data_IF_265650754579
#
_entry.id   IF_265650754579
#
_cell.length_a   1.000
_cell.length_b   1.000
_cell.length_c   1.000
_cell.angle_alpha   90.00
_cell.angle_beta   90.00
_cell.angle_gamma   90.00
#
_symmetry.space_group_name_H-M   'P 1'
#
loop_
_entity.id
_entity.type
_entity.pdbx_description
1 polymer ?
#
# COMPACT_ATOMS: atom_id res chain seq x y z
N UNK A 1 -5.13 34.80 16.83
CA UNK A 1 -5.08 33.91 17.19
C UNK A 1 -4.61 32.71 17.52
N UNK A 2 -3.28 32.59 18.59
CA UNK A 2 -2.85 31.05 18.26
C UNK A 2 -3.44 30.09 18.43
N UNK A 3 -3.50 28.85 17.72
CA UNK A 3 -4.85 27.64 17.73
C UNK A 3 -3.83 26.63 19.07
N UNK A 4 -4.11 25.47 19.09
CA UNK A 4 -3.29 24.35 20.31
C UNK A 4 -3.96 23.26 20.30
N UNK A 5 -2.98 22.39 20.09
CA UNK A 5 -3.25 20.99 20.20
C UNK A 5 -2.18 20.56 20.53
N UNK A 6 -2.55 18.63 21.12
CA UNK A 6 -1.50 18.18 21.73
C UNK A 6 -0.28 17.80 20.93
N UNK A 7 -1.06 16.99 19.77
CA UNK A 7 0.19 16.25 18.44
C UNK A 7 -0.41 17.34 17.26
N UNK A 8 0.32 17.44 16.16
CA UNK A 8 0.38 18.40 14.28
C UNK A 8 0.85 17.09 14.20
N UNK A 9 0.09 16.47 12.80
CA UNK A 9 -0.25 15.58 12.05
C UNK A 9 0.44 16.41 10.15
N UNK A 10 1.04 15.89 9.76
CA UNK A 10 1.34 17.09 8.74
C UNK A 10 1.28 15.68 7.13
N UNK A 11 0.57 16.16 6.72
CA UNK A 11 0.05 15.34 5.37
C UNK A 11 -1.34 14.26 5.73
N UNK A 12 -2.31 14.13 4.91
CA UNK A 12 -3.46 13.58 4.67
C UNK A 12 -3.68 12.30 3.79
N UNK A 13 -2.37 12.13 3.62
CA UNK A 13 -2.64 10.24 2.84
C UNK A 13 -2.82 9.30 3.84
N UNK A 14 -2.97 8.20 3.65
CA UNK A 14 -2.86 7.13 4.69
C UNK A 14 -2.56 7.02 5.78
N UNK A 15 -0.78 7.21 5.94
CA UNK A 15 0.06 7.27 7.24
C UNK A 15 -0.69 7.98 7.65
N UNK A 16 -0.42 9.76 7.26
CA UNK A 16 -1.24 10.76 8.07
C UNK A 16 -2.27 10.21 8.83
N UNK A 17 -3.71 10.13 7.90
CA UNK A 17 -4.76 9.60 8.74
C UNK A 17 -4.67 8.55 9.88
N UNK A 18 -4.26 7.49 9.57
CA UNK A 18 -3.31 6.47 10.69
C UNK A 18 -2.82 7.00 11.67
N UNK A 19 -2.03 8.08 11.80
CA UNK A 19 -1.32 8.68 13.11
C UNK A 19 -2.48 9.26 13.68
N UNK A 20 -3.14 10.28 12.66
CA UNK A 20 -4.01 10.83 13.30
C UNK A 20 -5.40 10.25 14.32
N UNK A 21 -5.59 8.94 13.94
CA UNK A 21 -6.85 8.23 14.65
C UNK A 21 -6.16 7.06 15.80
N UNK A 22 -4.72 6.64 15.58
CA UNK A 22 -4.28 6.27 16.76
C UNK A 22 -3.80 7.57 17.70
N UNK A 23 -3.43 8.64 17.35
CA UNK A 23 -3.18 9.60 18.18
C UNK A 23 -4.56 10.18 19.00
N UNK A 24 -5.44 10.23 18.71
CA UNK A 24 -7.00 10.35 18.90
C UNK A 24 -7.22 9.55 19.87
N UNK A 25 -7.58 8.42 19.44
CA UNK A 25 -7.77 6.95 20.25
C UNK A 25 -7.09 7.21 20.98
N UNK A 26 -5.52 7.91 21.51
CA UNK A 26 -4.88 7.94 22.77
C UNK A 26 -4.88 8.85 23.93
N UNK A 27 -6.10 9.65 23.13
CA UNK A 27 -6.62 11.23 24.46
C UNK A 27 -5.90 12.16 24.01
N UNK A 28 -5.33 11.79 22.69
CA UNK A 28 -4.77 13.86 22.26
C UNK A 28 -5.53 14.22 21.55
N UNK A 29 -5.40 15.06 21.87
CA UNK A 29 -5.61 16.67 20.69
C UNK A 29 -5.41 16.31 19.26
N UNK A 30 -5.78 16.52 18.11
CA UNK A 30 -4.79 16.23 17.31
C UNK A 30 -4.97 17.14 16.12
N UNK A 31 -4.58 17.81 15.88
CA UNK A 31 -4.74 18.22 14.49
C UNK A 31 -3.71 18.06 13.08
N UNK A 32 -4.60 17.46 12.05
CA UNK A 32 -4.00 17.06 10.79
C UNK A 32 -4.00 17.99 9.34
N UNK A 33 -3.10 18.62 8.93
CA UNK A 33 -2.63 19.22 7.99
C UNK A 33 -2.50 18.47 6.46
N UNK A 34 -3.50 19.07 5.73
CA UNK A 34 -3.26 18.93 4.26
C UNK A 34 -3.18 19.84 3.60
N UNK A 35 -1.72 19.53 2.59
CA UNK A 35 -1.34 21.09 1.62
C UNK A 35 -2.80 21.10 0.73
N UNK A 36 -3.02 19.88 0.13
CA UNK A 36 -4.75 19.87 -1.00
C UNK A 36 -5.92 20.04 -0.09
N UNK A 37 -6.59 20.41 -1.40
CA UNK A 37 -8.16 20.42 -0.66
C UNK A 37 -8.84 18.63 -0.50
N UNK A 38 -7.97 18.23 -0.89
CA UNK A 38 -7.89 16.48 -0.74
C UNK A 38 -6.46 15.89 -1.00
N UNK A 39 -6.90 14.59 -0.15
CA UNK A 39 -5.10 14.24 -0.06
C UNK A 39 -5.07 12.94 -2.03
N UNK A 40 -4.33 13.40 -2.54
CA UNK A 40 -3.80 13.28 -4.38
C UNK A 40 -2.75 12.57 -4.23
N UNK A 41 -2.06 12.42 -3.41
CA UNK A 41 -0.44 10.88 -3.54
C UNK A 41 -1.16 9.63 -3.55
N UNK A 42 -0.14 9.01 -3.34
CA UNK A 42 -0.18 7.27 -3.67
C UNK A 42 -1.49 7.03 -2.90
N UNK A 43 -1.80 7.05 -1.91
CA UNK A 43 -2.85 6.80 -1.28
C UNK A 43 -4.30 6.50 -1.79
N UNK A 44 -4.01 7.01 -2.75
CA UNK A 44 -5.65 6.95 -3.94
C UNK A 44 -5.22 6.43 -4.91
N UNK A 45 -4.17 5.92 -5.41
CA UNK A 45 -3.21 5.58 -6.64
C UNK A 45 -3.10 4.03 -6.28
N UNK A 46 -3.47 3.37 -5.85
CA UNK A 46 -2.81 1.86 -5.77
C UNK A 46 -4.12 1.01 -5.65
N UNK A 47 -4.06 -0.37 -5.66
CA UNK A 47 -4.73 -0.93 -5.13
C UNK A 47 -6.11 -1.58 -4.29
N UNK A 48 -6.07 -0.68 -3.69
CA UNK A 48 -6.76 -0.95 -1.85
C UNK A 48 -6.27 -2.19 -1.61
N UNK A 49 -4.57 -2.83 -1.50
CA UNK A 49 -5.17 -4.00 -0.95
C UNK A 49 -4.41 -3.62 0.13
N UNK A 50 -4.45 -4.42 1.45
CA UNK A 50 -4.08 -4.51 2.46
C UNK A 50 -3.61 -5.81 2.42
N UNK A 51 -2.50 -6.11 2.48
CA UNK A 51 -1.81 -7.26 1.66
C UNK A 51 -0.25 -7.85 2.77
N UNK A 52 -0.50 -8.50 4.22
CA UNK A 52 -0.10 -9.28 4.86
C UNK A 52 1.39 -10.19 4.23
N UNK A 53 0.62 -11.12 3.52
CA UNK A 53 1.18 -12.01 2.73
C UNK A 53 2.33 -11.89 2.19
N UNK A 54 2.39 -10.56 1.21
CA UNK A 54 3.33 -9.86 0.73
C UNK A 54 4.48 -9.48 1.91
N UNK A 55 4.64 -9.07 3.37
CA UNK A 55 5.56 -8.44 3.98
C UNK A 55 6.29 -9.65 4.17
N UNK A 56 7.62 -9.49 4.69
CA UNK A 56 8.50 -10.44 4.82
C UNK A 56 8.62 -10.80 6.05
N UNK A 57 8.87 -12.53 6.91
CA UNK A 57 8.52 -13.09 8.08
C UNK A 57 9.09 -12.34 9.03
N UNK A 58 8.76 -12.27 10.15
CA UNK A 58 8.79 -11.75 11.20
C UNK A 58 8.04 -10.46 11.65
N UNK A 59 9.14 -9.35 11.91
CA UNK A 59 8.70 -7.95 12.34
C UNK A 59 7.97 -7.32 11.67
N UNK A 60 7.79 -7.53 10.27
CA UNK A 60 7.03 -7.11 9.07
C UNK A 60 6.16 -7.38 8.94
N UNK A 61 6.03 -8.91 8.83
CA UNK A 61 4.58 -9.79 8.53
C UNK A 61 3.80 -9.40 10.03
N UNK A 62 3.70 -9.45 11.50
CA UNK A 62 3.34 -9.07 12.35
C UNK A 62 2.99 -7.71 12.34
N UNK A 63 3.60 -7.13 11.90
CA UNK A 63 3.00 -5.16 11.62
C UNK A 63 1.75 -4.81 11.03
N UNK A 64 2.25 -6.23 10.05
CA UNK A 64 1.05 -5.76 8.69
C UNK A 64 -0.21 -6.36 9.49
N UNK A 65 0.04 -7.65 10.14
CA UNK A 65 -1.65 -8.11 10.70
C UNK A 65 -1.70 -7.19 11.94
N UNK A 66 -1.04 -6.94 12.25
CA UNK A 66 -1.48 -5.91 13.51
C UNK A 66 -2.28 -4.52 13.09
N UNK A 67 -1.60 -4.00 11.98
CA UNK A 67 -2.42 -2.93 11.11
C UNK A 67 -3.65 -3.52 10.41
N UNK A 68 -3.88 -4.53 10.05
CA UNK A 68 -4.53 -5.43 9.18
C UNK A 68 -5.97 -5.22 10.32
N UNK A 69 -5.75 -5.83 11.82
CA UNK A 69 -6.52 -5.68 12.51
C UNK A 69 -7.10 -4.24 13.15
N UNK A 70 -6.57 -3.52 13.35
CA UNK A 70 -6.67 -2.02 13.68
C UNK A 70 -7.57 -1.27 12.04
N UNK A 71 -7.11 -1.62 10.87
CA UNK A 71 -8.16 -1.79 9.89
C UNK A 71 -9.36 -2.26 9.79
N UNK A 72 -9.46 -3.29 10.10
CA UNK A 72 -11.20 -3.78 10.36
C UNK A 72 -11.70 -3.01 11.03
N UNK A 73 -10.93 -2.91 12.76
CA UNK A 73 -12.04 -2.02 13.57
C UNK A 73 -12.65 -0.06 13.02
N UNK A 74 -11.64 0.30 12.15
CA UNK A 74 -11.80 1.63 11.71
C UNK A 74 -12.55 1.31 10.72
N UNK A 75 -12.51 0.48 9.63
CA UNK A 75 -13.77 0.19 8.40
C UNK A 75 -15.00 0.13 8.82
N UNK A 76 -15.14 -0.81 9.77
CA UNK A 76 -16.68 -1.07 10.87
C UNK A 76 -17.08 0.14 11.32
N UNK A 77 -16.19 0.88 11.84
CA UNK A 77 -16.54 2.05 12.60
C UNK A 77 -16.87 3.08 12.17
N UNK A 78 -16.25 3.58 11.12
CA UNK A 78 -16.42 4.60 9.77
C UNK A 78 -17.92 3.83 9.01
N UNK A 79 -18.16 2.62 8.85
CA UNK A 79 -19.05 2.86 7.70
C UNK A 79 -18.73 2.32 6.48
N UNK A 80 -17.49 2.20 6.51
CA UNK A 80 -16.45 1.98 4.64
C UNK A 80 -16.64 0.52 4.54
N UNK A 81 -16.98 0.70 2.93
CA UNK A 81 -16.82 -0.37 2.15
C UNK A 81 -15.73 -1.62 2.02
N UNK A 82 -15.29 -2.53 2.59
CA UNK A 82 -14.47 -3.45 2.46
C UNK A 82 -14.61 -5.17 2.21
N UNK A 83 -13.74 -5.74 1.22
CA UNK A 83 -14.18 -6.57 1.23
C UNK A 83 -12.59 -7.72 1.78
N UNK A 84 -13.54 -8.76 2.79
CA UNK A 84 -11.85 -9.50 3.48
C UNK A 84 -11.90 -10.75 2.84
N UNK A 85 -12.02 -10.72 1.57
CA UNK A 85 -12.04 -12.19 0.48
C UNK A 85 -10.67 -12.64 0.59
N UNK A 86 -9.92 -12.33 0.88
CA UNK A 86 -8.26 -13.39 0.93
C UNK A 86 -7.71 -12.52 -0.37
N UNK A 87 -6.68 -13.94 -0.40
CA UNK A 87 -6.02 -13.83 -1.90
C UNK A 87 -5.79 -14.87 -2.52
N UNK A 88 -5.23 -15.28 -3.89
CA UNK A 88 -4.73 -15.97 -4.49
C UNK A 88 -3.14 -15.54 -5.54
N UNK A 89 -2.36 -15.63 -4.84
CA UNK A 89 -1.22 -16.03 -6.00
C UNK A 89 -1.23 -16.94 -6.76
N UNK A 90 -1.59 -17.39 -8.18
CA UNK A 90 -1.88 -17.60 -9.45
C UNK A 90 -0.51 -18.13 -10.11
N UNK A 91 -0.68 -19.65 -10.55
CA UNK A 91 0.60 -20.11 -10.93
C UNK A 91 0.19 -20.51 -12.59
N UNK A 92 0.55 -20.84 -13.23
CA UNK A 92 0.60 -20.89 -14.88
C UNK A 92 1.68 -21.55 -15.26
N UNK A 93 2.89 -21.62 -14.66
CA UNK A 93 4.12 -22.35 -14.92
C UNK A 93 4.17 -23.05 -13.95
N UNK A 94 5.05 -24.37 -14.46
CA UNK A 94 5.29 -25.10 -13.27
C UNK A 94 6.24 -24.57 -12.23
N UNK A 95 7.52 -24.10 -12.58
CA UNK A 95 8.21 -23.61 -11.08
C UNK A 95 7.50 -22.39 -10.50
N UNK A 96 6.31 -21.89 -10.89
CA UNK A 96 5.56 -20.84 -10.39
C UNK A 96 5.08 -21.50 -8.98
N UNK A 97 4.48 -23.03 -9.61
CA UNK A 97 3.73 -23.82 -8.98
C UNK A 97 4.55 -24.35 -7.80
N UNK A 98 5.81 -24.65 -8.01
CA UNK A 98 6.59 -25.40 -7.00
C UNK A 98 6.78 -23.76 -5.91
N UNK A 99 7.12 -23.09 -6.54
CA UNK A 99 7.56 -21.86 -5.00
C UNK A 99 6.44 -21.88 -4.21
N UNK A 100 4.99 -22.23 -4.79
CA UNK A 100 3.89 -21.82 -4.02
C UNK A 100 3.61 -22.77 -3.12
N UNK A 101 4.14 -24.46 -3.40
CA UNK A 101 4.41 -25.18 -2.55
C UNK A 101 5.28 -25.52 -1.46
N UNK A 102 6.60 -24.98 -1.82
CA UNK A 102 7.38 -24.31 -0.77
C UNK A 102 7.09 -23.80 0.18
N UNK A 103 6.46 -22.50 -0.29
CA UNK A 103 5.62 -21.49 0.84
C UNK A 103 4.95 -22.17 1.51
N UNK A 104 3.76 -22.74 0.75
CA UNK A 104 2.92 -23.49 1.93
C UNK A 104 3.38 -24.42 2.62
N UNK A 105 4.52 -25.31 2.48
CA UNK A 105 5.15 -25.85 3.29
C UNK A 105 5.83 -25.07 4.84
N UNK A 106 6.54 -24.15 4.31
CA UNK A 106 7.31 -23.41 5.25
C UNK A 106 7.15 -22.50 5.61
N UNK A 107 5.64 -21.46 5.19
CA UNK A 107 5.37 -20.44 5.42
C UNK A 107 4.31 -20.32 6.58
N UNK A 108 3.87 -21.66 7.23
CA UNK A 108 2.93 -21.49 8.42
C UNK A 108 4.09 -21.83 9.37
N UNK A 109 5.41 -22.37 9.03
CA UNK A 109 6.06 -22.20 10.31
C UNK A 109 6.58 -20.99 10.38
N UNK A 110 6.35 -19.98 9.34
CA UNK A 110 6.85 -18.33 9.48
C UNK A 110 5.97 -17.37 10.31
N UNK A 111 4.87 -17.62 10.36
CA UNK A 111 3.63 -17.25 10.22
C UNK A 111 2.75 -17.20 9.75
N UNK A 112 2.77 -17.25 8.66
CA UNK A 112 1.72 -17.47 7.06
C UNK A 112 0.61 -17.84 7.33
N UNK A 113 -0.84 -17.72 7.44
CA UNK A 113 -2.05 -18.99 7.37
C UNK A 113 -2.29 -18.71 6.21
N UNK A 114 -1.52 -19.89 4.74
CA UNK A 114 -1.79 -20.07 4.08
C UNK A 114 -1.87 -21.27 3.49
N UNK A 115 -2.36 -21.91 2.32
CA UNK A 115 -2.18 -23.14 1.97
C UNK A 115 -2.28 -23.59 0.33
N UNK A 116 -1.47 -24.14 -0.23
CA UNK A 116 -1.93 -24.76 -1.53
C UNK A 116 -3.13 -25.27 -2.11
N UNK A 117 -3.02 -24.49 -3.24
CA UNK A 117 -4.52 -25.21 -3.78
C UNK A 117 -4.44 -25.44 -4.93
N UNK A 118 -4.95 -26.88 -5.14
CA UNK A 118 -4.88 -27.45 -6.84
C UNK A 118 -5.68 -26.70 -7.64
N UNK A 119 -5.85 -26.68 -9.17
CA UNK A 119 -6.35 -26.27 -10.39
C UNK A 119 -7.86 -26.04 -9.79
N UNK A 120 -8.05 -26.92 -9.75
CA UNK A 120 -9.32 -27.16 -9.72
C UNK A 120 -10.14 -26.62 -8.27
N UNK A 121 -9.19 -26.54 -7.43
CA UNK A 121 -9.50 -25.96 -5.92
C UNK A 121 -9.59 -24.28 -6.20
N UNK A 122 -8.21 -23.46 -7.06
CA UNK A 122 -7.56 -22.46 -7.42
C UNK A 122 -9.52 -21.78 -8.04
N UNK A 123 -9.78 -22.69 -9.25
CA UNK A 123 -10.80 -22.21 -10.19
C UNK A 123 -12.19 -21.98 -9.49
N UNK A 124 -12.69 -23.06 -8.63
CA UNK A 124 -13.63 -22.80 -7.74
C UNK A 124 -13.53 -21.43 -6.76
N UNK A 125 -12.40 -21.49 -6.17
CA UNK A 125 -12.30 -20.13 -5.19
C UNK A 125 -12.61 -18.51 -6.18
N UNK A 126 -12.30 -18.91 -7.53
CA UNK A 126 -12.39 -17.45 -8.31
C UNK A 126 -12.48 -18.02 -9.84
N UNK A 127 -13.40 -18.13 -10.30
CA UNK A 127 -13.72 -17.78 -11.84
C UNK A 127 -13.34 -17.29 -12.95
N UNK A 128 -12.60 -16.01 -12.40
CA UNK A 128 -12.01 -14.79 -12.94
C UNK A 128 -10.30 -15.30 -13.19
N UNK A 129 -10.05 -16.39 -13.11
CA UNK A 129 -8.77 -17.22 -13.38
C UNK A 129 -9.21 -17.62 -14.45
N UNK A 130 -7.98 -17.77 -15.56
CA UNK A 130 -7.73 -18.46 -16.84
C UNK A 130 -7.64 -19.83 -16.86
N UNK A 131 -8.85 -20.89 -16.80
CA UNK A 131 -8.07 -22.15 -16.59
C UNK A 131 -7.04 -22.64 -17.41
N UNK A 132 -6.58 -22.02 -18.51
CA UNK A 132 -5.50 -22.73 -19.47
C UNK A 132 -4.35 -22.92 -18.62
N UNK A 133 -3.62 -23.87 -18.73
CA UNK A 133 -2.25 -24.45 -17.75
C UNK A 133 -2.31 -23.74 -16.38
N UNK A 134 -3.71 -23.45 -15.45
CA UNK A 134 -3.79 -23.42 -14.47
C UNK A 134 -2.83 -24.77 -13.60
N UNK A 135 -1.93 -24.24 -13.01
CA UNK A 135 -1.12 -25.12 -12.16
C UNK A 135 -1.50 -25.18 -10.71
N UNK A 136 -2.36 -24.05 -10.28
CA UNK A 136 -3.04 -24.01 -8.89
C UNK A 136 -2.48 -22.88 -8.58
N UNK A 137 -2.68 -22.23 -6.89
CA UNK A 137 -2.70 -21.21 -6.22
C UNK A 137 -2.01 -21.29 -4.72
N UNK A 138 -1.73 -19.90 -4.41
CA UNK A 138 -1.61 -20.28 -2.86
C UNK A 138 -2.80 -19.41 -1.99
N UNK A 139 -3.60 -20.03 -1.63
CA UNK A 139 -4.52 -19.18 -0.90
C UNK A 139 -3.76 -18.64 0.15
N UNK A 140 -4.58 -17.29 0.84
CA UNK A 140 -3.92 -16.66 2.02
C UNK A 140 -5.40 -16.32 2.39
N UNK A 141 -6.15 -16.27 3.60
CA UNK A 141 -7.31 -15.60 4.50
C UNK A 141 -6.92 -14.23 4.87
N UNK A 142 -5.82 -13.57 5.17
CA UNK A 142 -5.33 -12.90 5.66
C UNK A 142 -5.58 -11.22 5.13
N UNK A 143 -6.14 -11.16 3.61
CA UNK A 143 -6.06 -10.11 2.97
C UNK A 143 -7.40 -9.48 2.81
N UNK A 144 -7.24 -8.10 3.09
CA UNK A 144 -8.98 -7.47 2.81
C UNK A 144 -8.37 -6.48 1.49
N UNK A 145 -9.43 -5.87 1.00
CA UNK A 145 -9.43 -4.96 -0.18
C UNK A 145 -10.69 -3.58 0.09
N UNK A 146 -10.19 -2.76 -0.13
CA UNK A 146 -10.90 -1.33 0.09
C UNK A 146 -11.11 -0.73 -1.08
N UNK A 147 -11.67 0.55 -1.66
CA UNK A 147 -11.76 1.39 -2.66
C UNK A 147 -10.80 2.50 -2.10
N UNK A 148 -9.16 2.76 -2.31
CA UNK A 148 -8.58 3.57 -1.90
C UNK A 148 -8.79 5.08 -2.21
N UNK A 149 -9.99 5.45 -2.67
CA UNK A 149 -10.29 6.66 -3.25
C UNK A 149 -11.63 6.67 -2.51
N UNK A 150 -12.05 5.98 -2.03
CA UNK A 150 -13.37 5.99 -0.85
C UNK A 150 -12.89 6.16 0.22
N UNK A 151 -11.83 5.54 1.22
CA UNK A 151 -11.47 5.33 1.92
C UNK A 151 -10.45 6.97 2.95
N UNK A 152 -9.99 7.60 1.69
CA UNK A 152 -9.36 8.49 1.76
C UNK A 152 -10.22 9.75 1.67
N UNK A 153 -11.39 9.70 1.07
CA UNK A 153 -12.25 10.56 1.06
C UNK A 153 -13.04 10.71 2.31
N UNK A 154 -13.35 9.55 2.83
CA UNK A 154 -14.40 9.62 3.73
C UNK A 154 -13.93 9.05 5.08
N UNK A 155 -12.78 8.67 5.27
CA UNK A 155 -12.30 8.66 6.90
C UNK A 155 -12.05 9.79 7.30
N UNK A 156 -11.54 10.76 6.58
CA UNK A 156 -11.36 12.20 7.32
C UNK A 156 -13.10 12.34 8.17
N UNK A 157 -13.98 12.15 7.54
CA UNK A 157 -15.11 12.56 8.12
C UNK A 157 -15.50 11.76 9.89
N UNK A 158 -15.00 10.09 9.48
CA UNK A 158 -14.95 9.65 10.37
C UNK A 158 -14.06 10.13 12.07
N UNK A 159 -12.76 10.78 11.54
CA UNK A 159 -11.65 11.09 12.32
C UNK A 159 -12.26 12.14 13.16
N UNK A 160 -12.75 13.12 12.43
CA UNK A 160 -13.36 14.45 12.75
C UNK A 160 -14.59 14.41 14.33
N UNK A 161 -15.54 13.23 13.63
CA UNK A 161 -16.58 12.57 15.28
C UNK A 161 -15.47 12.18 16.01
N UNK A 162 -13.83 11.48 16.11
CA UNK A 162 -13.32 11.05 16.87
C UNK A 162 -12.43 12.69 17.45
N UNK A 163 -12.45 13.65 16.72
CA UNK A 163 -12.10 14.84 17.56
C UNK A 163 -11.23 15.29 17.35
N UNK A 164 -10.73 14.52 16.08
CA UNK A 164 -9.59 15.56 15.12
C UNK A 164 -9.79 16.26 14.37
N UNK A 165 -9.13 17.64 14.57
CA UNK A 165 -9.09 18.85 13.57
C UNK A 165 -8.25 18.52 12.23
N UNK A 166 -9.00 18.64 11.16
CA UNK A 166 -8.62 18.55 9.74
C UNK A 166 -8.50 19.57 8.89
N UNK A 167 -7.53 20.24 8.77
CA UNK A 167 -7.13 21.79 7.74
C UNK A 167 -7.01 21.27 6.22
N UNK A 168 -7.30 21.19 5.37
CA UNK A 168 -7.32 21.30 4.09
C UNK A 168 -6.96 22.81 3.57
N UNK A 169 -6.27 22.53 2.46
CA UNK A 169 -5.57 23.83 1.68
C UNK A 169 -4.52 24.69 2.48
N UNK A 170 -3.78 23.99 3.89
CA UNK A 170 -3.08 24.41 4.86
C UNK A 170 -1.57 23.75 4.91
N UNK A 171 -0.67 24.31 3.78
CA UNK A 171 0.82 23.75 3.51
C UNK A 171 1.06 24.03 4.91
N UNK A 172 1.75 23.59 5.50
CA UNK A 172 2.96 23.38 6.81
C UNK A 172 4.17 23.87 5.59
N UNK A 173 4.89 25.35 6.09
CA UNK A 173 6.05 25.75 5.79
C UNK A 173 7.16 25.58 6.86
N UNK A 174 7.04 25.52 8.37
CA UNK A 174 7.84 25.68 9.39
C UNK A 174 7.41 25.03 10.71
N UNK A 175 8.39 24.16 10.90
CA UNK A 175 7.95 23.33 12.25
C UNK A 175 9.13 23.93 12.82
N UNK A 176 8.71 24.75 14.15
CA UNK A 176 9.88 25.07 15.19
C UNK A 176 9.20 24.78 16.74
N UNK A 177 9.11 23.81 17.41
CA UNK A 177 8.22 23.40 18.33
C UNK A 177 8.53 24.20 19.77
N UNK A 178 7.21 25.16 19.79
CA UNK A 178 6.09 24.77 20.25
C UNK A 178 5.15 25.10 19.09
N UNK A 179 5.82 25.82 18.10
CA UNK A 179 5.12 26.34 17.04
C UNK A 179 5.21 25.67 15.48
N UNK A 180 4.06 25.27 15.16
CA UNK A 180 4.07 25.03 13.50
C UNK A 180 2.99 26.35 12.72
N UNK A 181 3.84 26.57 11.98
CA UNK A 181 3.10 27.50 10.54
C UNK A 181 2.49 27.00 9.46
N UNK A 182 1.25 27.80 9.25
CA UNK A 182 1.13 27.75 7.73
C UNK A 182 1.02 28.82 7.06
N UNK A 183 0.31 29.07 5.41
CA UNK A 183 0.67 30.07 4.67
C UNK A 183 -0.66 31.26 5.92
N UNK A 184 -1.67 30.99 6.63
CA UNK A 184 -2.77 31.37 7.09
C UNK A 184 -2.83 31.39 8.86
N UNK A 185 -2.43 30.32 9.37
CA UNK A 185 -2.40 30.28 10.77
C UNK A 185 -0.98 29.69 11.48
N UNK A 186 -1.21 29.65 12.49
CA UNK A 186 -0.18 29.86 13.52
C UNK A 186 -0.79 28.80 14.75
N UNK A 187 -0.28 27.36 15.20
CA UNK A 187 0.05 26.46 15.84
C UNK A 187 0.50 26.42 17.21
N UNK A 188 0.08 26.00 18.61
CA UNK A 188 1.07 25.61 19.02
C UNK A 188 0.46 24.55 19.46
N UNK A 189 1.90 24.04 19.68
CA UNK A 189 1.70 21.98 19.46
C UNK A 189 2.77 21.30 20.12
N UNK A 190 2.79 20.07 21.71
CA UNK A 190 3.87 19.34 21.83
C UNK A 190 4.52 18.81 21.30
N UNK A 191 4.28 18.76 19.80
CA UNK A 191 4.77 17.53 18.83
C UNK A 191 4.24 17.17 17.68
N UNK A 192 5.30 16.90 16.95
CA UNK A 192 4.54 16.94 15.43
C UNK A 192 5.40 15.66 14.67
N UNK A 193 4.01 15.18 13.44
CA UNK A 193 4.75 14.20 12.91
C UNK A 193 4.77 14.35 11.03
N UNK A 194 5.69 14.13 10.25
CA UNK A 194 5.48 14.55 8.88
C UNK A 194 5.24 13.06 8.29
N UNK A 195 4.14 13.17 7.70
CA UNK A 195 4.03 11.89 6.36
C UNK A 195 3.57 12.35 5.27
N UNK A 196 4.70 13.24 5.09
CA UNK A 196 4.93 14.02 3.41
C UNK A 196 4.76 12.99 2.38
N UNK A 197 4.77 11.75 2.05
CA UNK A 197 4.91 11.01 1.50
C UNK A 197 6.09 11.46 0.68
N UNK A 198 6.01 11.54 -0.93
CA UNK A 198 7.22 11.19 -1.95
C UNK A 198 7.48 13.31 -1.84
N UNK A 199 7.40 13.80 -0.91
CA UNK A 199 8.15 15.55 -0.69
C UNK A 199 9.01 15.43 -0.39
N UNK A 200 10.50 15.46 -0.51
CA UNK A 200 11.32 15.38 0.30
C UNK A 200 12.02 17.10 0.27
N UNK A 201 11.60 18.13 -0.12
CA UNK A 201 11.80 19.05 -0.87
C UNK A 201 11.36 20.26 0.69
N UNK A 202 10.24 20.16 0.64
CA UNK A 202 9.49 21.11 1.95
C UNK A 202 10.05 21.22 2.87
N UNK A 203 10.12 19.95 3.94
CA UNK A 203 10.25 20.02 5.38
C UNK A 203 11.28 18.92 5.32
N UNK A 204 12.51 19.84 6.04
CA UNK A 204 13.26 19.11 6.34
C UNK A 204 14.45 18.35 5.46
N UNK A 205 14.02 19.40 3.93
CA UNK A 205 14.95 18.62 2.79
C UNK A 205 17.21 18.02 3.41
N UNK A 206 17.30 18.52 3.96
CA UNK A 206 18.71 17.89 4.43
C UNK A 206 18.67 16.72 5.68
N UNK A 207 17.49 16.43 6.24
CA UNK A 207 17.26 15.14 6.44
C UNK A 207 17.32 13.67 5.41
N UNK A 208 16.01 14.65 4.46
CA UNK A 208 15.84 13.98 3.34
C UNK A 208 16.94 12.97 2.72
N UNK A 209 17.87 14.54 2.15
CA UNK A 209 19.22 14.10 1.55
C UNK A 209 20.09 12.93 2.12
N UNK A 210 20.51 13.00 3.27
CA UNK A 210 21.43 12.23 3.48
C UNK A 210 20.75 10.59 3.93
N UNK A 211 19.51 10.37 3.26
CA UNK A 211 19.21 9.12 3.77
C UNK A 211 18.97 7.93 2.70
N UNK A 212 19.79 8.18 1.39
CA UNK A 212 19.38 7.78 -0.02
C UNK A 212 18.12 7.34 -0.64
N UNK A 213 17.01 8.08 0.28
CA UNK A 213 15.68 7.53 -0.13
C UNK A 213 15.43 8.03 -1.62
N UNK A 214 14.16 7.34 -2.43
CA UNK A 214 13.83 7.17 -4.03
C UNK A 214 12.78 7.22 -3.88
N UNK A 215 12.22 7.85 -4.95
CA UNK A 215 10.42 7.64 -5.75
C UNK A 215 10.71 6.53 -6.61
N UNK A 216 9.52 5.91 -6.39
CA UNK A 216 8.39 4.43 -7.29
C UNK A 216 7.89 5.36 -8.21
N UNK A 217 7.50 5.49 -9.68
CA UNK A 217 6.61 5.67 -10.36
C UNK A 217 5.93 4.12 -10.57
N UNK A 218 4.71 3.85 -11.05
CA UNK A 218 3.90 2.98 -11.07
C UNK A 218 3.13 3.68 -12.28
N UNK A 219 2.44 2.79 -13.39
CA UNK A 219 1.52 2.97 -14.18
C UNK A 219 0.68 1.98 -13.81
N UNK A 220 -0.46 2.05 -13.94
CA UNK A 220 -2.04 1.54 -13.62
C UNK A 220 -2.87 1.96 -14.17
N UNK A 221 -4.06 0.86 -14.24
CA UNK A 221 -5.02 0.93 -15.02
C UNK A 221 -6.51 0.44 -14.63
N UNK A 222 -7.56 0.82 -14.79
CA UNK A 222 -8.37 0.63 -14.04
C UNK A 222 -9.24 0.14 -15.59
N UNK A 223 -10.22 -0.68 -15.43
CA UNK A 223 -11.53 -1.44 -16.30
C UNK A 223 -12.67 -0.54 -15.74
N UNK A 224 -13.64 -0.50 -16.75
CA UNK A 224 -14.79 -0.09 -16.90
C UNK A 224 -15.52 -1.38 -15.72
N UNK A 225 -16.62 -1.31 -15.18
CA UNK A 225 -17.49 -2.16 -14.53
C UNK A 225 -17.90 -3.35 -15.16
N UNK A 226 -17.51 -4.44 -14.21
CA UNK A 226 -17.66 -5.40 -15.10
C UNK A 226 -19.37 -5.70 -15.12
N UNK A 227 -19.81 -6.54 -16.27
CA UNK A 227 -21.18 -6.34 -16.53
C UNK A 227 -21.74 -7.79 -15.60
N UNK A 228 -23.17 -8.17 -15.57
CA UNK A 228 -24.11 -8.88 -14.69
C UNK A 228 -23.60 -9.47 -13.20
N UNK A 229 -23.15 -8.18 -12.55
CA UNK A 229 -22.54 -8.64 -11.22
C UNK A 229 -21.37 -9.39 -11.01
N UNK A 230 -20.84 -9.30 -11.97
CA UNK A 230 -19.59 -10.51 -11.89
C UNK A 230 -18.21 -10.11 -10.89
N UNK A 231 -17.72 -11.26 -10.29
CA UNK A 231 -17.16 -10.92 -9.03
C UNK A 231 -15.32 -11.36 -9.67
N UNK A 232 -14.79 -10.99 -9.45
CA UNK A 232 -13.43 -11.51 -9.21
C UNK A 232 -13.61 -12.54 -8.01
N UNK A 233 -13.73 -11.91 -6.93
CA UNK A 233 -13.64 -13.01 -5.93
C UNK A 233 -12.57 -12.55 -4.98
N UNK A 234 -11.69 -13.34 -4.78
CA UNK A 234 -10.40 -12.63 -3.48
C UNK A 234 -9.69 -12.08 -4.72
N UNK A 235 -8.40 -11.47 -4.12
CA UNK A 235 -7.64 -10.31 -4.94
C UNK A 235 -6.20 -11.60 -5.59
N UNK A 236 -6.27 -11.18 -6.94
CA UNK A 236 -5.44 -12.25 -7.57
C UNK A 236 -3.66 -11.78 -7.54
N UNK A 237 -3.10 -12.32 -7.54
CA UNK A 237 -1.92 -12.00 -8.06
C UNK A 237 -1.35 -13.14 -8.87
N UNK A 238 -0.65 -12.29 -9.81
CA UNK A 238 0.03 -13.41 -11.02
C UNK A 238 1.53 -14.54 -10.52
N UNK A 239 2.34 -15.17 -10.96
CA UNK A 239 3.27 -16.10 -11.10
C UNK A 239 4.49 -14.70 -10.97
N UNK A 240 4.53 -13.52 -11.93
CA UNK A 240 5.19 -12.57 -11.85
C UNK A 240 5.63 -12.11 -10.44
N UNK A 241 4.89 -11.78 -9.53
CA UNK A 241 4.51 -11.29 -8.54
C UNK A 241 5.59 -12.13 -7.19
N UNK A 242 5.88 -13.09 -7.36
CA UNK A 242 7.03 -14.23 -6.39
C UNK A 242 8.00 -13.60 -6.75
N UNK A 243 8.40 -13.04 -7.69
CA UNK A 243 10.33 -12.71 -7.56
C UNK A 243 10.03 -11.02 -6.69
N UNK A 244 8.79 -10.38 -7.17
CA UNK A 244 8.65 -8.69 -6.63
C UNK A 244 8.46 -9.00 -4.72
N UNK A 245 7.74 -9.77 -3.74
CA UNK A 245 7.27 -9.64 -2.49
C UNK A 245 8.98 -10.95 -1.72
N UNK A 246 9.03 -9.51 -1.30
CA UNK A 246 10.73 -10.76 -0.04
C UNK A 246 9.90 -11.44 0.74
N UNK A 247 8.26 -11.84 1.00
CA UNK A 247 8.18 -13.20 1.41
C UNK A 247 8.55 -14.36 0.82
N UNK A 248 8.33 -14.51 -0.25
CA UNK A 248 8.50 -15.74 -1.10
C UNK A 248 10.51 -16.10 -1.08
N UNK A 249 10.81 -15.04 -0.67
CA UNK A 249 12.10 -15.11 -1.00
C UNK A 249 13.14 -16.09 0.23
N UNK A 250 12.38 -16.73 1.20
CA UNK A 250 12.64 -17.95 2.03
C UNK A 250 12.91 -19.20 1.41
N UNK A 251 11.81 -18.87 0.04
CA UNK A 251 11.58 -20.38 -1.11
C UNK A 251 12.88 -20.16 -1.78
N UNK A 252 13.70 -21.58 -2.12
CA UNK A 252 14.73 -21.71 -2.85
C UNK A 252 14.27 -22.19 -4.33
N UNK A 253 13.42 -22.34 -4.56
CA UNK A 253 12.79 -22.62 -6.21
C UNK A 253 12.73 -21.26 -6.90
N UNK A 254 12.40 -20.52 -6.09
CA UNK A 254 12.56 -19.01 -6.43
C UNK A 254 13.40 -18.73 -8.01
N UNK A 255 14.20 -19.27 -7.32
CA UNK A 255 15.59 -19.09 -8.44
C UNK A 255 15.27 -19.02 -9.97
N UNK A 256 14.60 -20.64 -9.86
CA UNK A 256 14.17 -21.39 -11.29
C UNK A 256 13.01 -19.91 -12.15
N UNK A 257 12.21 -19.70 -11.50
CA UNK A 257 11.12 -18.51 -11.92
C UNK A 257 11.96 -16.76 -12.43
N UNK A 258 12.85 -16.83 -11.62
CA UNK A 258 13.88 -15.67 -11.80
C UNK A 258 14.67 -15.50 -12.90
N UNK A 259 15.20 -17.07 -13.15
CA UNK A 259 15.60 -17.29 -14.31
C UNK A 259 15.32 -17.32 -15.74
N UNK A 260 13.84 -18.53 -15.82
CA UNK A 260 12.98 -18.27 -16.49
C UNK A 260 12.39 -16.81 -17.06
N UNK A 261 12.05 -15.86 -16.15
CA UNK A 261 11.55 -14.05 -16.61
C UNK A 261 12.37 -13.72 -17.38
N UNK A 262 13.88 -13.51 -16.70
CA UNK A 262 14.90 -13.30 -16.96
C UNK A 262 15.16 -13.30 -18.42
N UNK A 263 15.30 -14.46 -18.98
CA UNK A 263 15.44 -15.31 -20.56
C UNK A 263 14.47 -14.73 -21.46
N UNK A 264 13.31 -15.44 -20.67
CA UNK A 264 11.60 -15.00 -22.00
C UNK A 264 11.36 -13.75 -22.22
N UNK A 265 11.12 -13.00 -20.75
CA UNK A 265 10.78 -12.15 -20.96
C UNK A 265 11.38 -10.48 -19.95
N UNK A 266 12.54 -10.19 -20.59
CA UNK A 266 13.63 -9.59 -19.65
C UNK A 266 13.01 -7.92 -20.08
N UNK A 267 12.03 -7.67 -20.70
CA UNK A 267 11.47 -6.42 -20.50
C UNK A 267 10.70 -6.28 -19.23
N UNK A 268 10.09 -7.32 -18.23
CA UNK A 268 9.31 -7.48 -17.40
C UNK A 268 10.52 -7.19 -16.26
N UNK A 269 11.42 -7.99 -16.33
CA UNK A 269 12.65 -7.31 -15.73
C UNK A 269 12.82 -5.49 -15.60
N UNK A 270 13.39 -5.57 -16.69
CA UNK A 270 13.37 -3.86 -17.14
C UNK A 270 12.72 -3.34 -16.24
N UNK A 271 11.61 -2.84 -16.27
CA UNK A 271 10.39 -2.24 -15.55
C UNK A 271 9.73 -2.70 -14.72
N UNK A 272 10.12 -4.10 -13.93
CA UNK A 272 9.70 -4.04 -12.29
C UNK A 272 8.47 -4.67 -12.75
N UNK A 273 7.45 -5.75 -13.53
CA UNK A 273 6.15 -5.44 -13.91
C UNK A 273 6.12 -6.80 -13.22
N UNK A 274 4.74 -6.68 -12.36
CA UNK A 274 4.53 -7.60 -11.71
C UNK A 274 2.62 -7.37 -11.47
N UNK A 275 2.18 -8.22 -11.83
CA UNK A 275 0.89 -8.54 -12.05
C UNK A 275 0.09 -8.80 -11.09
N UNK A 276 -1.10 -7.45 -10.44
CA UNK A 276 -2.17 -7.53 -9.54
C UNK A 276 -3.73 -7.38 -10.18
N UNK A 277 -4.50 -7.40 -9.37
CA UNK A 277 -6.36 -7.39 -9.83
C UNK A 277 -6.72 -7.52 -8.33
N UNK A 278 -7.39 -6.63 -8.21
CA UNK A 278 -8.37 -6.01 -7.53
C UNK A 278 -9.37 -5.00 -7.58
N UNK A 279 -10.88 -6.00 -7.28
CA UNK A 279 -11.92 -5.22 -7.64
C UNK A 279 -12.65 -4.19 -6.48
N UNK A 280 -13.46 -3.39 -6.86
CA UNK A 280 -13.90 -1.93 -6.20
C UNK A 280 -15.31 -2.46 -5.45
N UNK A 281 -16.07 -1.92 -5.22
CA UNK A 281 -17.64 -1.98 -5.08
C UNK A 281 -18.27 -1.65 -6.20
N UNK A 282 -17.94 -1.07 -7.32
CA UNK A 282 -18.51 -0.72 -8.43
C UNK A 282 -18.50 -1.53 -9.74
N UNK A 283 -17.90 -2.85 -8.95
CA UNK A 283 -17.61 -3.96 -10.27
C UNK A 283 -16.14 -3.20 -11.13
N UNK A 284 -15.77 -2.22 -11.17
CA UNK A 284 -14.26 -2.73 -11.92
C UNK A 284 -13.22 -2.98 -11.56
N UNK A 285 -12.44 -3.09 -12.09
CA UNK A 285 -10.98 -4.25 -11.60
C UNK A 285 -10.05 -3.28 -11.65
N UNK A 286 -8.89 -2.70 -10.87
CA UNK A 286 -7.76 -2.28 -10.90
C UNK A 286 -6.82 -3.22 -11.44
N UNK A 287 -5.91 -2.65 -12.22
CA UNK A 287 -4.61 -3.78 -12.46
C UNK A 287 -3.45 -3.15 -12.66
N UNK A 288 -2.14 -3.58 -12.51
CA UNK A 288 -0.99 -3.34 -12.70
C UNK A 288 -0.05 -3.99 -12.03
N UNK A 289 1.25 -4.03 -11.23
CA UNK A 289 2.00 -2.60 -12.20
C UNK A 289 3.07 -2.26 -13.00
N UNK A 290 3.60 -1.43 -13.19
CA UNK A 290 5.06 -1.02 -13.68
C UNK A 290 5.54 -0.73 -12.81
N UNK A 291 7.24 -0.68 -12.58
CA UNK A 291 7.80 0.06 -11.59
C UNK A 291 9.21 1.05 -12.35
N UNK A 292 9.27 2.44 -11.97
CA UNK A 292 10.32 3.11 -12.19
C UNK A 292 11.00 4.15 -11.15
N UNK A 293 12.29 3.30 -11.03
CA UNK A 293 12.60 3.93 -9.78
C UNK A 293 13.97 5.69 -10.24
N UNK A 294 14.04 6.35 -9.11
CA UNK A 294 14.48 7.70 -9.55
C UNK A 294 14.30 8.52 -8.63
N UNK A 295 15.23 9.80 -8.00
CA UNK A 295 14.62 10.30 -7.35
C UNK A 295 14.18 11.30 -8.52
N UNK A 296 13.88 11.85 -9.84
CA UNK A 296 13.47 12.69 -10.67
C UNK A 296 12.78 11.03 -11.63
N UNK A 297 11.71 11.16 -11.77
CA UNK A 297 10.90 10.09 -12.28
C UNK A 297 10.06 10.97 -13.44
N UNK A 298 9.83 10.74 -14.46
CA UNK A 298 9.81 10.92 -15.18
C UNK A 298 7.91 10.88 -15.60
N UNK A 299 7.72 11.99 -15.67
CA UNK A 299 6.18 12.38 -15.98
C UNK A 299 5.14 11.83 -16.91
N UNK A 300 5.75 11.50 -17.86
CA UNK A 300 4.86 10.85 -19.00
C UNK A 300 4.81 9.16 -18.93
N UNK A 301 3.44 8.70 -19.22
CA UNK A 301 3.18 7.24 -19.20
C UNK A 301 3.87 6.64 -20.33
N UNK A 302 4.25 5.37 -20.44
CA UNK A 302 4.48 4.61 -21.29
C UNK A 302 3.25 4.01 -21.94
N UNK A 303 2.83 3.78 -22.74
CA UNK A 303 2.04 2.86 -23.77
C UNK A 303 2.30 1.75 -23.93
N UNK A 304 3.45 1.13 -24.09
CA UNK A 304 4.21 -0.03 -24.01
C UNK A 304 4.04 -0.90 -22.68
N UNK A 305 4.00 -0.23 -21.39
CA UNK A 305 3.52 -0.96 -20.00
C UNK A 305 2.77 -0.90 -19.71
N UNK A 306 1.37 -0.01 -20.70
CA UNK A 306 0.22 -0.72 -20.44
C UNK A 306 -0.02 -2.23 -21.00
N UNK A 307 0.42 -2.18 -22.39
CA UNK A 307 0.41 -3.31 -23.23
C UNK A 307 0.74 -4.68 -22.64
N UNK A 308 2.49 -4.38 -21.77
CA UNK A 308 2.71 -5.60 -20.93
C UNK A 308 2.03 -6.01 -19.97
N UNK A 309 1.57 -5.13 -19.35
CA UNK A 309 0.61 -5.09 -18.29
C UNK A 309 -0.93 -5.95 -18.96
N UNK A 310 -1.34 -5.96 -19.98
CA UNK A 310 -2.48 -6.12 -20.63
C UNK A 310 -2.58 -7.50 -21.09
N UNK A 311 -1.40 -7.68 -21.56
CA UNK A 311 -0.52 -9.02 -22.31
C UNK A 311 -0.75 -10.03 -20.93
N UNK A 312 0.32 -9.84 -20.05
CA UNK A 312 0.17 -10.64 -18.69
C UNK A 312 -1.47 -10.85 -18.18
N UNK A 313 -2.19 -10.14 -18.31
CA UNK A 313 -3.53 -10.07 -17.72
C UNK A 313 -3.87 -11.10 -18.19
N UNK A 314 -4.41 -11.27 -19.71
CA UNK A 314 -4.81 -12.25 -20.51
C UNK A 314 -4.54 -13.75 -20.05
N UNK A 315 -2.90 -13.43 -19.38
CA UNK A 315 -2.57 -14.80 -19.36
C UNK A 315 -3.13 -15.55 -18.03
N UNK A 316 -3.71 -14.83 -17.02
CA UNK A 316 -4.13 -15.09 -15.53
C UNK A 316 -5.48 -15.01 -15.69
N UNK A 317 -6.32 -13.88 -15.94
CA UNK A 317 -7.62 -13.13 -16.20
C UNK A 317 -8.52 -13.79 -16.85
N UNK A 318 -9.31 -13.89 -16.52
CA UNK A 318 -11.03 -14.32 -17.87
C UNK A 318 -11.84 -13.21 -17.07
N UNK A 319 -12.19 -11.80 -17.97
CA UNK A 319 -12.94 -10.93 -17.78
C UNK A 319 -14.06 -10.89 -18.42
N UNK A 320 -15.38 -10.69 -18.55
CA UNK A 320 -16.23 -10.23 -19.70
C UNK A 320 -16.36 -8.91 -20.40
N UNK A 321 -15.59 -8.16 -19.52
CA UNK A 321 -15.07 -6.73 -20.22
C UNK A 321 -13.68 -6.36 -20.20
N UNK A 322 -13.07 -5.96 -21.39
CA UNK A 322 -11.72 -5.61 -20.90
C UNK A 322 -11.50 -3.86 -21.38
N UNK A 323 -12.78 -3.45 -21.42
CA UNK A 323 -12.38 -1.94 -21.73
C UNK A 323 -11.47 -1.35 -20.40
N UNK A 324 -10.34 -0.27 -20.71
CA UNK A 324 -9.66 0.27 -19.68
C UNK A 324 -10.43 1.44 -19.79
N UNK A 325 -11.07 1.85 -18.65
CA UNK A 325 -11.71 3.39 -18.12
C UNK A 325 -11.37 4.37 -18.06
N UNK A 326 -10.07 3.92 -16.80
CA UNK A 326 -9.14 5.09 -16.38
C UNK A 326 -7.42 4.40 -16.83
N UNK A 327 -6.51 5.09 -16.87
CA UNK A 327 -5.13 5.08 -16.67
C UNK A 327 -4.55 6.16 -15.85
N UNK A 328 -3.74 5.98 -15.47
CA UNK A 328 -2.60 6.89 -14.07
C UNK A 328 -1.29 6.35 -13.61
N UNK A 329 -1.10 7.23 -13.40
CA UNK A 329 0.21 6.92 -12.51
C UNK A 329 0.49 7.11 -10.77
N UNK A 330 1.16 6.52 -10.43
CA UNK A 330 1.16 6.69 -8.70
C UNK A 330 2.72 6.86 -8.57
N UNK A 331 3.09 7.66 -7.93
CA UNK A 331 4.29 7.74 -7.22
C UNK A 331 4.25 8.13 -5.35
N UNK A 332 5.52 7.14 -5.39
CA UNK A 332 5.55 6.87 -3.73
C UNK A 332 7.06 6.35 -3.05
N UNK A 333 7.38 7.03 -2.15
CA UNK A 333 8.53 7.30 -1.97
C UNK A 333 9.13 5.64 -1.13
N UNK A 334 10.10 5.37 -1.03
CA UNK A 334 10.74 3.87 -0.74
C UNK A 334 12.42 4.10 -0.43
N UNK A 335 12.81 3.69 0.71
CA UNK A 335 13.96 3.15 1.30
C UNK A 335 14.95 2.07 0.36
N UNK A 336 15.93 2.06 0.00
CA UNK A 336 16.60 0.93 -1.15
C UNK A 336 17.02 0.07 0.18
N UNK A 337 17.04 -0.10 1.49
CA UNK A 337 17.62 -1.19 2.21
C UNK A 337 16.43 -1.52 3.60
N UNK A 338 15.61 -0.16 3.86
CA UNK A 338 14.53 -0.69 4.58
C UNK A 338 13.14 -0.47 4.47
N UNK A 339 12.40 -1.12 5.25
CA UNK A 339 11.18 -1.19 5.06
C UNK A 339 10.07 -0.44 4.68
N UNK A 340 10.58 1.14 5.82
CA UNK A 340 9.96 2.28 5.82
C UNK A 340 11.03 3.38 6.39
N UNK A 341 10.76 4.21 6.29
CA UNK A 341 12.11 5.31 7.07
C UNK A 341 11.24 6.41 8.13
N UNK A 342 11.99 6.26 8.94
CA UNK A 342 11.80 6.67 10.36
C UNK A 342 12.85 8.05 10.99
N UNK A 343 13.15 8.76 11.29
CA UNK A 343 13.93 9.89 11.73
C UNK A 343 13.02 11.20 12.95
N UNK A 344 14.03 11.40 13.50
CA UNK A 344 13.52 12.59 14.23
C UNK A 344 14.48 13.84 14.28
N UNK A 345 14.44 14.87 12.96
CA UNK A 345 15.24 15.94 12.49
C UNK A 345 15.43 17.31 13.52
N UNK A 346 14.24 17.36 14.50
CA UNK A 346 14.45 18.06 15.74
C UNK A 346 13.54 17.28 17.14
N UNK A 347 14.08 17.78 17.81
CA UNK A 347 13.12 17.08 19.72
C UNK A 347 11.87 17.32 19.29
N UNK A 348 10.83 16.12 19.21
CA UNK A 348 9.77 15.89 19.39
C UNK A 348 8.82 15.99 18.01
N UNK A 349 9.74 16.12 17.06
CA UNK A 349 9.60 16.25 15.95
C UNK A 349 9.64 14.54 15.15
N UNK A 350 8.80 14.01 14.68
CA UNK A 350 9.08 12.68 13.43
C UNK A 350 8.53 12.72 12.50
N UNK A 351 9.25 12.28 11.28
CA UNK A 351 9.09 11.88 10.12
C UNK A 351 8.78 10.34 10.27
N UNK A 352 7.30 10.24 9.41
CA UNK A 352 7.37 8.53 9.22
C UNK A 352 6.82 8.65 7.66
N UNK A 353 7.67 8.18 6.41
CA UNK A 353 7.85 7.92 5.27
C UNK A 353 8.18 6.60 4.50
N UNK A 354 8.03 6.80 3.62
CA UNK A 354 8.44 5.39 2.58
C UNK A 354 8.33 4.14 2.84
N UNK A 355 7.08 3.54 3.37
CA UNK A 355 6.91 2.56 3.74
C UNK A 355 6.77 1.55 1.83
N UNK A 356 7.38 2.14 0.99
CA UNK A 356 7.54 1.16 -0.46
C UNK A 356 6.02 1.23 -0.91
N UNK A 357 5.79 0.48 -1.54
CA UNK A 357 4.41 -0.30 -1.73
C UNK A 357 3.56 -0.73 -0.77
N UNK A 358 3.89 -0.52 0.34
CA UNK A 358 3.22 -1.12 1.88
C UNK A 358 2.37 -0.57 1.81
N UNK A 359 1.86 1.02 2.33
CA UNK A 359 1.65 2.15 2.64
C UNK A 359 0.11 1.63 3.14
N UNK A 360 -0.70 1.06 2.63
CA UNK A 360 -2.06 0.83 2.88
C UNK A 360 -2.07 0.09 4.25
N UNK A 361 -0.89 -1.39 3.51
CA UNK A 361 -0.99 -2.72 4.69
C UNK A 361 -0.16 -2.53 6.26
N UNK A 362 1.32 -1.24 6.28
CA UNK A 362 1.81 -0.95 7.18
C UNK A 362 1.47 0.30 7.99
N UNK A 363 -0.01 1.19 7.33
CA UNK A 363 -0.06 2.70 7.90
C UNK A 363 -0.62 2.54 9.37
N UNK A 364 -1.35 1.35 9.67
CA UNK A 364 -1.62 1.39 11.07
C UNK A 364 -1.11 0.60 12.04
N UNK A 365 -0.38 0.05 11.75
CA UNK A 365 0.48 -0.96 12.44
C UNK A 365 2.22 0.07 12.49
N UNK A 366 1.95 1.27 11.34
CA UNK A 366 3.38 2.00 11.71
C UNK A 366 2.79 3.28 12.80
N UNK A 367 1.62 3.28 12.67
CA UNK A 367 1.19 4.47 13.47
C UNK A 367 0.69 3.94 15.42
N UNK A 368 0.85 2.85 15.38
CA UNK A 368 0.44 2.33 16.81
C UNK A 368 2.27 2.40 17.25
N UNK A 369 2.99 1.61 16.60
CA UNK A 369 4.55 1.79 16.88
C UNK A 369 5.04 3.33 16.83
N UNK A 370 4.95 4.27 15.97
CA UNK A 370 5.20 5.58 16.42
C UNK A 370 4.28 6.39 17.78
N UNK A 371 3.27 5.88 17.98
CA UNK A 371 2.47 6.99 19.12
C UNK A 371 3.24 5.92 20.50
N UNK A 372 3.48 4.51 20.45
CA UNK A 372 4.03 3.87 21.65
C UNK A 372 5.39 4.66 22.00
N UNK A 373 6.29 4.73 20.72
CA UNK A 373 7.80 5.34 20.89
C UNK A 373 7.72 6.81 21.79
N UNK A 374 6.41 7.90 21.32
CA UNK A 374 6.26 9.15 21.45
C UNK A 374 5.54 9.16 23.21
N UNK A 375 5.13 7.90 23.72
CA UNK A 375 4.79 7.91 24.69
C UNK A 375 6.18 7.70 26.22
N UNK A 376 6.79 6.72 25.16
CA UNK A 376 8.04 6.50 26.28
C UNK A 376 8.99 7.50 26.15
N UNK A 377 9.48 8.78 25.31
CA UNK A 377 9.95 9.22 25.58
C UNK A 377 9.57 10.94 26.35
N UNK A 378 8.24 10.81 27.08
CA UNK A 378 8.41 11.63 27.99
C UNK A 378 8.44 11.48 29.61
N UNK A 379 10.00 11.03 29.85
CA UNK A 379 10.57 10.57 31.16
C UNK A 379 11.78 11.37 31.37
#
# INVERSE_FOLDING_TARGET
MVRRADVAVVGGGILGLAHAHVLARSGKRVVLFERNLRASGASIRNFGMIWPIGQPAGEMHALALRSREIWLDVLRAAKLNFRPTGSLHVAHYPDEAEVLREFAEIGPAAGYPCQFLSAEATWEKSAAIQPANLQGSLWSETELTVDPREVIRELPAYLREEGVEIRYGSPVRRIELPLIETASETWEVGAAIVCGGDDFQTLYPDTFAATGLTRCKLQMMRTAPQPGGWQLGPSLASGLTLRFYKAFAICKTLAAVRARIGAEKPEYDRWAIHLLASQTADGAITLGDSHEYGLDVDIFDKSLLDDLILREAAIFLRMPCWSIAERWHGVYSLHPERPFFEAEPAPGVRIVTAPGGSGMTLSFGLAERTAKGMAGSCI
#
